data_IF_475576894184
#
_entry.id   IF_475576894184
#
_cell.length_a   1.000
_cell.length_b   1.000
_cell.length_c   1.000
_cell.angle_alpha   90.00
_cell.angle_beta   90.00
_cell.angle_gamma   90.00
#
_symmetry.space_group_name_H-M   'P 1'
#
loop_
_entity.id
_entity.type
_entity.pdbx_description
1 polymer ?
#
# COMPACT_ATOMS: atom_id res chain seq x y z
N UNK A 1 -17.68 -20.26 6.99
CA UNK A 1 -17.57 -19.39 8.21
C UNK A 1 -17.72 -17.63 7.55
N UNK A 2 -18.32 -16.92 7.79
CA UNK A 2 -18.32 -15.37 7.37
C UNK A 2 -17.01 -15.14 7.79
N UNK A 3 -15.93 -14.53 6.86
CA UNK A 3 -15.11 -14.27 7.20
C UNK A 3 -14.87 -12.13 7.71
N UNK A 4 -15.93 -11.80 6.94
CA UNK A 4 -15.96 -10.60 6.59
C UNK A 4 -16.85 -9.62 6.56
N UNK A 5 -17.90 -10.77 6.75
CA UNK A 5 -19.39 -10.08 6.67
C UNK A 5 -20.41 -9.51 7.68
N UNK A 6 -21.22 -9.57 7.45
CA UNK A 6 -22.14 -9.08 8.80
C UNK A 6 -22.15 -9.94 10.26
N UNK A 7 -21.02 -10.98 9.87
CA UNK A 7 -20.74 -11.94 11.28
C UNK A 7 -19.07 -11.78 11.22
N UNK A 8 -18.14 -10.74 11.13
CA UNK A 8 -17.09 -10.49 11.49
C UNK A 8 -16.52 -11.59 11.92
N UNK A 9 -15.28 -12.25 11.54
CA UNK A 9 -14.31 -12.54 12.18
C UNK A 9 -13.69 -12.10 13.40
N UNK A 10 -13.42 -12.44 14.60
CA UNK A 10 -12.44 -11.57 15.63
C UNK A 10 -11.52 -10.75 15.32
N UNK A 11 -10.46 -11.44 14.70
CA UNK A 11 -9.18 -10.45 14.05
C UNK A 11 -9.39 -9.62 13.31
N UNK A 12 -10.70 -9.48 12.65
CA UNK A 12 -11.43 -8.21 11.87
C UNK A 12 -12.27 -7.15 12.70
N UNK A 13 -12.89 -7.97 13.45
CA UNK A 13 -13.65 -6.89 14.02
C UNK A 13 -12.88 -5.99 15.11
N UNK A 14 -11.45 -6.37 15.89
CA UNK A 14 -10.77 -5.81 16.46
C UNK A 14 -9.95 -4.45 15.26
N UNK A 15 -9.63 -4.86 14.24
CA UNK A 15 -9.31 -3.58 13.28
C UNK A 15 -10.12 -2.29 13.18
N UNK A 16 -11.70 -3.14 12.97
CA UNK A 16 -12.95 -2.61 12.74
C UNK A 16 -12.94 -1.02 13.20
N UNK A 17 -13.09 -2.05 15.04
CA UNK A 17 -13.52 -1.28 16.36
C UNK A 17 -12.70 -0.38 16.26
N UNK A 18 -11.06 -0.60 16.19
CA UNK A 18 -9.65 0.34 16.21
C UNK A 18 -10.08 1.46 15.14
N UNK A 19 -10.15 1.60 14.27
CA UNK A 19 -10.53 2.67 13.21
C UNK A 19 -12.07 3.32 13.83
N UNK A 20 -12.52 2.52 14.03
CA UNK A 20 -14.15 3.36 14.36
C UNK A 20 -13.44 4.75 15.66
N UNK A 21 -12.96 3.92 17.02
CA UNK A 21 -12.52 4.40 17.79
C UNK A 21 -11.66 5.90 17.54
N UNK A 22 -10.45 5.70 16.77
CA UNK A 22 -9.71 6.47 16.22
C UNK A 22 -10.52 7.15 15.25
N UNK A 23 -11.48 7.49 14.64
CA UNK A 23 -12.08 7.94 13.93
C UNK A 23 -12.94 8.71 15.09
N UNK A 24 -13.31 8.89 15.77
CA UNK A 24 -13.89 9.47 17.09
C UNK A 24 -12.94 10.16 17.77
N UNK A 25 -11.66 9.85 17.81
CA UNK A 25 -10.29 10.70 18.31
C UNK A 25 -10.31 11.75 17.37
N UNK A 26 -10.19 11.52 16.68
CA UNK A 26 -9.51 12.35 15.62
C UNK A 26 -10.33 13.35 14.71
N UNK A 27 -11.75 12.88 14.81
CA UNK A 27 -12.68 13.92 14.40
C UNK A 27 -12.99 15.07 14.78
N UNK A 28 -12.12 15.29 15.85
CA UNK A 28 -12.05 16.53 16.69
C UNK A 28 -10.99 17.09 16.56
N UNK A 29 -9.65 17.15 15.82
CA UNK A 29 -8.68 17.60 15.35
C UNK A 29 -8.56 17.73 14.24
N UNK A 30 -9.05 19.51 13.77
CA UNK A 30 -8.31 19.93 12.26
C UNK A 30 -7.13 20.19 11.61
N UNK A 31 -6.06 20.15 12.74
CA UNK A 31 -4.67 20.28 12.14
C UNK A 31 -3.78 18.93 12.14
N UNK A 32 -4.81 17.68 12.20
CA UNK A 32 -4.30 16.56 11.59
C UNK A 32 -5.12 16.16 10.06
N UNK A 33 -4.90 16.80 9.57
CA UNK A 33 -5.36 16.67 8.06
C UNK A 33 -5.29 15.24 7.17
N UNK A 34 -3.91 15.08 7.67
CA UNK A 34 -3.49 13.63 6.78
C UNK A 34 -3.61 12.51 7.38
N UNK A 35 -3.73 12.54 8.75
CA UNK A 35 -3.95 11.28 9.27
C UNK A 35 -5.47 10.79 9.74
N UNK A 36 -6.16 11.86 9.98
CA UNK A 36 -7.83 12.16 9.48
C UNK A 36 -8.44 11.05 8.29
N UNK A 37 -7.32 11.78 7.04
CA UNK A 37 -7.89 10.68 5.98
C UNK A 37 -7.40 9.57 5.66
N UNK A 38 -6.12 9.19 6.29
CA UNK A 38 -5.27 8.17 6.32
C UNK A 38 -6.66 7.18 7.03
N UNK A 39 -7.30 7.55 7.95
CA UNK A 39 -8.11 6.50 9.02
C UNK A 39 -9.49 6.48 8.19
N UNK A 40 -9.86 7.51 8.11
CA UNK A 40 -10.77 7.75 6.52
C UNK A 40 -10.86 6.71 5.65
N UNK A 41 -9.37 6.69 4.92
CA UNK A 41 -9.55 6.25 3.81
C UNK A 41 -9.40 4.53 4.21
N UNK A 42 -8.85 4.06 5.56
CA UNK A 42 -9.07 2.67 5.83
C UNK A 42 -9.92 2.28 6.42
N UNK A 43 -10.86 2.93 6.83
CA UNK A 43 -12.25 2.38 7.18
C UNK A 43 -12.71 1.98 5.72
N UNK A 44 -13.05 3.01 5.11
CA UNK A 44 -13.80 3.09 3.60
C UNK A 44 -12.90 1.98 2.92
N UNK A 45 -12.14 1.19 2.92
CA UNK A 45 -11.04 0.60 1.88
C UNK A 45 -12.00 -0.38 2.97
N UNK A 46 -11.98 -0.84 4.21
CA UNK A 46 -12.39 -1.91 5.20
C UNK A 46 -14.47 -2.16 4.79
N UNK A 47 -14.64 -1.04 4.47
CA UNK A 47 -15.77 -1.30 4.29
C UNK A 47 -16.83 -1.91 3.14
N UNK A 48 -15.53 -1.02 2.16
CA UNK A 48 -15.81 -1.46 0.67
C UNK A 48 -15.51 -3.27 0.63
N UNK A 49 -14.47 -3.79 1.16
CA UNK A 49 -13.80 -5.16 1.00
C UNK A 49 -15.28 -6.03 1.76
N UNK A 50 -15.78 -5.58 2.93
CA UNK A 50 -16.89 -5.99 3.43
C UNK A 50 -18.26 -6.47 2.37
N UNK A 51 -18.68 -4.97 2.14
CA UNK A 51 -19.87 -5.05 1.02
C UNK A 51 -19.46 -5.85 -0.53
N UNK A 52 -18.17 -5.79 -0.98
CA UNK A 52 -17.78 -6.87 -2.24
C UNK A 52 -18.27 -8.32 -1.35
N UNK A 53 -18.10 -8.17 -0.58
CA UNK A 53 -17.96 -10.11 -0.02
C UNK A 53 -19.47 -10.18 -0.01
N UNK A 54 -20.32 -9.52 1.33
CA UNK A 54 -22.13 -9.48 0.90
C UNK A 54 -22.53 -9.49 -0.06
N UNK A 55 -22.33 -8.92 -1.45
CA UNK A 55 -22.99 -8.72 -2.59
C UNK A 55 -22.35 -9.64 -3.15
N UNK A 56 -21.36 -10.33 -3.13
CA UNK A 56 -20.64 -11.52 -4.38
C UNK A 56 -20.00 -10.85 -5.02
N UNK A 57 -19.64 -9.74 -4.85
CA UNK A 57 -18.23 -9.38 -6.11
C UNK A 57 -17.18 -9.83 -6.04
N UNK A 58 -16.66 -9.89 -6.87
CA UNK A 58 -15.22 -10.61 -7.30
C UNK A 58 -14.24 -9.78 -6.56
N UNK A 59 -12.94 -10.56 -5.93
CA UNK A 59 -11.91 -9.89 -5.37
C UNK A 59 -10.74 -10.59 -6.11
N UNK A 60 -9.84 -9.63 -6.54
CA UNK A 60 -8.61 -9.98 -6.91
C UNK A 60 -7.42 -9.62 -5.75
N UNK A 61 -6.52 -10.44 -5.50
CA UNK A 61 -5.31 -10.07 -4.65
C UNK A 61 -4.64 -9.73 -5.76
N UNK A 62 -3.63 -8.89 -5.06
CA UNK A 62 -2.17 -8.48 -5.37
C UNK A 62 -1.34 -8.24 -4.29
N UNK A 63 -0.32 -8.37 -4.78
CA UNK A 63 1.07 -7.76 -3.50
C UNK A 63 1.68 -6.85 -3.05
N UNK A 64 2.53 -6.45 -2.37
CA UNK A 64 3.08 -4.55 -1.95
C UNK A 64 3.74 -4.48 -3.11
N UNK A 65 4.61 -5.01 -4.22
CA UNK A 65 5.35 -4.47 -5.24
C UNK A 65 4.43 -4.33 -6.55
N UNK A 66 3.41 -4.57 -6.76
CA UNK A 66 1.76 -4.58 -7.69
C UNK A 66 0.54 -3.44 -6.95
N UNK A 67 1.04 -2.25 -8.02
CA UNK A 67 -0.60 -1.38 -7.42
C UNK A 67 -1.63 -1.51 -8.08
N UNK A 68 -3.02 -1.53 -7.48
CA UNK A 68 -4.25 -1.90 -7.62
C UNK A 68 -4.99 -1.09 -9.31
N UNK A 69 -4.29 -0.25 -9.87
CA UNK A 69 -4.79 0.34 -10.66
C UNK A 69 -5.00 -0.73 -12.08
N UNK A 70 -4.50 -1.30 -12.68
CA UNK A 70 -5.03 -2.53 -13.59
C UNK A 70 -6.41 -3.16 -13.09
N UNK A 71 -6.45 -3.68 -11.98
CA UNK A 71 -7.59 -4.11 -11.18
C UNK A 71 -8.59 -3.53 -11.20
N UNK A 72 -8.48 -1.72 -10.50
CA UNK A 72 -9.44 -0.83 -10.55
C UNK A 72 -10.04 -0.97 -11.84
N UNK A 73 -9.49 -1.01 -13.40
CA UNK A 73 -10.31 -1.06 -14.30
C UNK A 73 -10.91 -1.44 -14.30
N UNK A 74 -11.09 -2.68 -13.82
CA UNK A 74 -12.55 -4.09 -13.79
C UNK A 74 -13.86 -2.75 -13.13
N UNK A 75 -14.83 -3.38 -13.68
CA UNK A 75 -16.31 -2.62 -12.80
C UNK A 75 -16.71 -3.63 -11.83
N UNK A 76 -16.82 -3.40 -10.67
CA UNK A 76 -17.17 -4.07 -9.27
C UNK A 76 -16.30 -5.33 -9.26
N UNK A 77 -15.03 -4.82 -8.98
CA UNK A 77 -13.77 -5.53 -8.87
C UNK A 77 -13.08 -5.05 -7.53
N UNK A 78 -12.79 -5.58 -6.43
CA UNK A 78 -12.34 -5.64 -5.69
C UNK A 78 -11.08 -5.86 -4.97
N UNK A 79 -9.85 -5.01 -5.37
CA UNK A 79 -8.35 -5.14 -5.45
C UNK A 79 -8.15 -5.06 -3.73
N UNK A 80 -7.50 -6.31 -3.53
CA UNK A 80 -7.04 -6.81 -2.00
C UNK A 80 -5.68 -6.62 -1.85
N UNK A 81 -4.72 -6.37 -1.35
CA UNK A 81 -3.27 -6.22 -0.79
C UNK A 81 -3.10 -7.46 -0.26
N UNK A 82 -2.34 -8.80 -0.06
CA UNK A 82 -1.98 -9.78 0.66
C UNK A 82 -1.72 -9.63 2.08
N UNK A 83 -0.83 -8.53 1.99
CA UNK A 83 -0.46 -7.52 3.27
C UNK A 83 -1.20 -7.12 4.01
N UNK A 84 -2.94 -6.79 3.67
CA UNK A 84 -3.20 -5.95 4.15
C UNK A 84 -4.24 -5.98 5.54
N UNK A 85 -4.75 -7.38 6.36
CA UNK A 85 -4.96 -7.73 7.58
C UNK A 85 -4.06 -6.74 8.36
N UNK A 86 -2.42 -7.73 8.04
CA UNK A 86 -1.25 -7.29 8.88
C UNK A 86 -0.83 -5.76 9.03
N UNK A 87 -0.93 -5.38 7.88
CA UNK A 87 -1.05 -3.79 7.77
C UNK A 87 -1.79 -3.10 8.90
N UNK A 88 -3.34 -3.25 8.98
CA UNK A 88 -4.15 -2.84 9.63
C UNK A 88 -4.32 -3.46 11.05
N UNK A 89 -3.54 -4.21 11.49
CA UNK A 89 -3.52 -4.74 12.65
C UNK A 89 -2.68 -4.00 13.37
N UNK A 90 -1.29 -4.25 12.66
CA UNK A 90 -0.02 -3.06 12.99
C UNK A 90 -0.50 -1.78 13.53
N UNK A 91 -1.44 -1.35 12.61
CA UNK A 91 -1.71 -0.01 12.44
C UNK A 91 -3.08 0.57 13.69
N UNK A 92 -3.92 -0.40 13.71
CA UNK A 92 -5.13 0.27 14.21
C UNK A 92 -5.92 -1.50 15.18
N UNK A 93 -4.78 -2.32 15.15
CA UNK A 93 -5.47 -3.14 16.35
C UNK A 93 -4.28 -3.67 17.15
N UNK A 94 -3.99 -5.28 17.47
CA UNK A 94 -3.19 -5.21 18.34
C UNK A 94 -1.95 -6.13 17.58
N UNK A 95 -0.79 -6.08 17.68
CA UNK A 95 0.43 -6.64 17.22
C UNK A 95 0.84 -7.63 17.15
N UNK A 96 0.05 -8.16 18.27
CA UNK A 96 -0.06 -9.99 18.80
C UNK A 96 -0.70 -10.67 17.91
N UNK A 97 -1.69 -10.13 17.05
CA UNK A 97 -2.54 -10.91 16.03
C UNK A 97 -1.60 -11.12 15.17
N UNK A 98 -0.60 -9.98 14.71
CA UNK A 98 0.17 -9.93 13.41
C UNK A 98 1.24 -11.08 13.98
N UNK A 99 2.12 -11.25 15.05
CA UNK A 99 2.77 -12.55 15.68
C UNK A 99 1.92 -13.86 15.87
N UNK A 100 0.88 -14.19 15.81
CA UNK A 100 0.54 -15.02 16.01
C UNK A 100 -0.20 -15.74 14.89
N UNK A 101 -0.02 -15.05 13.30
CA UNK A 101 -0.08 -15.49 12.49
C UNK A 101 1.15 -15.62 11.87
N UNK A 102 2.10 -15.23 12.30
CA UNK A 102 3.82 -15.22 11.74
C UNK A 102 4.02 -16.91 12.04
N UNK A 103 3.79 -17.09 13.69
CA UNK A 103 3.83 -18.15 14.19
C UNK A 103 3.20 -19.69 13.79
N UNK A 104 1.55 -19.27 13.24
CA UNK A 104 1.17 -20.03 12.21
C UNK A 104 1.58 -20.71 10.84
N UNK A 105 2.29 -19.75 10.39
CA UNK A 105 3.00 -19.73 9.18
C UNK A 105 3.79 -20.78 9.29
N UNK A 106 4.91 -20.16 10.29
CA UNK A 106 6.07 -21.13 10.81
C UNK A 106 5.93 -22.21 11.23
N UNK A 107 4.61 -22.38 11.55
CA UNK A 107 4.15 -23.76 12.34
C UNK A 107 3.67 -24.88 11.11
N UNK A 108 3.56 -23.86 10.02
CA UNK A 108 3.24 -24.63 8.78
C UNK A 108 4.12 -25.04 7.94
N UNK A 109 5.31 -24.64 8.20
CA UNK A 109 6.39 -24.89 7.49
C UNK A 109 7.06 -23.59 6.88
N UNK A 110 6.44 -22.79 6.52
CA UNK A 110 6.91 -21.59 5.89
C UNK A 110 8.78 -20.94 6.87
N UNK A 111 9.37 -20.99 6.10
CA UNK A 111 11.02 -20.91 6.19
C UNK A 111 10.84 -19.21 7.21
N UNK A 112 11.72 -19.32 8.09
CA UNK A 112 11.90 -18.06 9.04
C UNK A 112 12.32 -17.30 8.70
N UNK A 113 13.55 -17.46 7.81
CA UNK A 113 14.16 -16.17 7.29
C UNK A 113 13.25 -15.79 5.92
N UNK A 114 12.00 -15.89 5.80
CA UNK A 114 10.49 -15.10 4.93
C UNK A 114 10.27 -13.94 5.69
N UNK A 115 9.88 -12.62 5.17
CA UNK A 115 9.75 -11.24 6.17
C UNK A 115 8.64 -11.65 6.59
N UNK A 116 7.79 -10.93 7.86
CA UNK A 116 7.12 -11.13 8.77
C UNK A 116 6.11 -10.84 8.24
N UNK A 117 5.90 -9.75 7.13
CA UNK A 117 4.58 -9.42 6.88
C UNK A 117 4.10 -10.49 5.45
N UNK A 118 5.08 -11.25 5.08
CA UNK A 118 4.49 -12.39 4.30
C UNK A 118 4.26 -13.92 5.12
N UNK A 119 4.71 -13.66 6.35
CA UNK A 119 4.50 -14.93 7.08
C UNK A 119 2.96 -14.80 7.71
N UNK A 120 2.94 -13.63 7.97
CA UNK A 120 1.53 -13.31 8.10
C UNK A 120 0.37 -13.23 7.05
N UNK A 121 0.72 -12.66 6.28
CA UNK A 121 -0.26 -12.99 4.74
C UNK A 121 -0.31 -14.33 5.01
N UNK A 122 0.52 -15.30 4.92
CA UNK A 122 0.62 -16.66 4.51
C UNK A 122 -0.90 -17.18 6.05
N UNK A 123 -0.40 -16.80 7.45
CA UNK A 123 -0.81 -17.31 8.23
C UNK A 123 -2.35 -16.61 8.37
N UNK A 124 -2.54 -15.64 7.57
CA UNK A 124 -3.96 -14.93 7.44
C UNK A 124 -5.13 -15.89 6.54
N UNK A 125 -4.05 -16.17 5.47
CA UNK A 125 -4.89 -17.79 5.00
C UNK A 125 -5.64 -18.83 5.48
N UNK A 126 -3.90 -19.51 6.08
CA UNK A 126 -4.26 -20.55 6.83
C UNK A 126 -4.82 -20.21 7.76
N UNK A 127 -5.73 -19.44 8.46
CA UNK A 127 -6.57 -19.37 9.77
C UNK A 127 -7.78 -18.97 8.76
N UNK A 128 -7.96 -18.74 7.42
CA UNK A 128 -9.29 -18.73 6.82
C UNK A 128 -9.74 -17.26 7.20
N UNK A 129 -9.22 -16.44 7.21
CA UNK A 129 -8.99 -14.97 7.70
C UNK A 129 -9.35 -13.27 6.26
N UNK A 130 -9.28 -14.38 5.26
CA UNK A 130 -9.34 -13.88 3.62
C UNK A 130 -10.20 -14.70 2.84
N UNK A 131 -11.25 -13.61 1.91
CA UNK A 131 -11.78 -14.26 1.35
C UNK A 131 -11.10 -15.04 0.14
N UNK A 132 -12.18 -15.93 -0.11
CA UNK A 132 -10.91 -16.88 -1.44
C UNK A 132 -11.14 -15.78 -2.58
N UNK A 133 -10.41 -15.57 -3.57
CA UNK A 133 -9.81 -14.34 -4.62
C UNK A 133 -10.63 -15.35 -5.60
N UNK A 134 -11.26 -14.24 -6.58
CA UNK A 134 -11.46 -14.58 -7.87
C UNK A 134 -10.23 -15.32 -8.79
N UNK A 135 -9.21 -14.69 -8.82
CA UNK A 135 -8.07 -14.67 -8.76
C UNK A 135 -6.99 -13.77 -8.41
N UNK A 136 -5.40 -13.91 -8.54
CA UNK A 136 -4.24 -13.53 -7.91
C UNK A 136 -3.40 -12.61 -9.28
N UNK A 137 -3.01 -11.45 -9.07
CA UNK A 137 -2.29 -10.76 -9.82
C UNK A 137 -1.00 -10.21 -9.17
N UNK A 138 0.06 -10.67 -9.30
CA UNK A 138 1.35 -10.07 -8.65
C UNK A 138 2.10 -9.91 -9.41
N UNK A 139 3.12 -8.69 -8.90
CA UNK A 139 4.70 -8.75 -9.43
C UNK A 139 5.38 -9.93 -8.59
N UNK A 140 6.99 -10.09 -9.32
CA UNK A 140 7.89 -10.33 -8.68
C UNK A 140 8.69 -9.73 -8.09
N UNK A 141 8.05 -8.44 -7.58
CA UNK A 141 8.91 -7.73 -6.85
C UNK A 141 7.93 -7.35 -5.66
N UNK A 142 8.84 -6.68 -4.53
CA UNK A 142 10.08 -5.83 -4.58
C UNK A 142 10.52 -7.19 -4.33
N UNK A 143 11.08 -7.98 -3.87
CA UNK A 143 11.84 -9.08 -3.41
C UNK A 143 11.53 -10.71 -3.00
N UNK A 144 12.87 -11.39 -2.73
CA UNK A 144 12.40 -13.19 -3.38
C UNK A 144 11.58 -13.47 -2.34
N UNK A 145 11.15 -12.97 -0.52
CA UNK A 145 10.03 -12.80 0.18
C UNK A 145 8.89 -13.42 -0.18
N UNK A 146 8.51 -12.39 -1.23
CA UNK A 146 6.97 -11.80 -1.93
C UNK A 146 6.92 -13.02 -2.35
N UNK A 147 8.05 -13.61 -3.50
CA UNK A 147 8.11 -14.58 -4.75
C UNK A 147 7.53 -15.76 -3.64
N UNK A 148 8.23 -15.92 -2.48
CA UNK A 148 7.89 -17.57 -1.67
C UNK A 148 6.70 -16.94 -1.28
N UNK A 149 6.08 -15.76 -1.20
CA UNK A 149 4.59 -15.65 -0.14
C UNK A 149 3.57 -15.95 -1.77
N UNK A 150 3.83 -15.51 -2.31
CA UNK A 150 3.10 -15.60 -3.65
C UNK A 150 2.49 -17.25 -4.25
N UNK A 151 3.85 -17.97 -4.23
CA UNK A 151 3.70 -19.47 -4.31
C UNK A 151 3.42 -20.45 -3.27
N UNK A 152 3.49 -19.88 -2.11
CA UNK A 152 2.63 -20.35 -1.05
C UNK A 152 1.27 -20.11 -0.88
N UNK A 153 0.93 -18.78 -1.16
CA UNK A 153 -0.51 -18.58 -1.56
C UNK A 153 -1.23 -19.21 -2.61
N UNK A 154 -0.60 -19.30 -3.88
CA UNK A 154 -1.23 -19.96 -4.55
C UNK A 154 -1.28 -21.56 -4.99
N UNK A 155 -0.80 -22.21 -3.91
CA UNK A 155 -0.86 -23.34 -3.58
C UNK A 155 -2.18 -23.62 -3.01
N UNK A 156 -2.41 -23.02 -1.87
CA UNK A 156 -2.79 -22.96 -0.42
C UNK A 156 -4.20 -22.37 -0.99
N UNK A 157 -4.08 -21.73 -1.90
CA UNK A 157 -6.08 -20.85 -2.08
C UNK A 157 -6.49 -21.94 -3.53
N UNK A 158 -5.34 -22.79 -4.37
CA UNK A 158 -6.17 -23.12 -5.61
C UNK A 158 -6.49 -22.12 -6.60
N UNK A 159 -6.42 -21.20 -6.87
CA UNK A 159 -6.96 -20.42 -7.45
C UNK A 159 -5.98 -19.60 -8.71
N UNK A 160 -6.78 -19.62 -9.73
CA UNK A 160 -5.68 -18.81 -10.83
C UNK A 160 -4.99 -17.78 -10.63
N UNK A 161 -3.58 -17.64 -10.91
CA UNK A 161 -2.47 -16.49 -10.67
C UNK A 161 -1.77 -16.40 -11.74
N UNK A 162 -1.71 -15.10 -11.85
CA UNK A 162 -0.62 -14.14 -12.95
C UNK A 162 0.15 -13.66 -12.56
N UNK A 163 1.86 -13.98 -12.67
CA UNK A 163 2.72 -13.30 -12.30
C UNK A 163 3.25 -12.77 -13.74
N UNK A 164 3.41 -10.80 -13.11
CA UNK A 164 3.77 -10.06 -13.98
C UNK A 164 5.43 -10.36 -13.57
N UNK A 165 6.32 -10.64 -14.49
CA UNK A 165 7.88 -10.54 -14.79
C UNK A 165 8.21 -8.89 -14.58
N UNK A 166 8.29 -7.85 -13.52
CA UNK A 166 9.02 -7.05 -13.42
C UNK A 166 10.04 -6.75 -13.45
N UNK A 167 11.09 -7.06 -15.08
CA UNK A 167 12.24 -6.65 -15.31
C UNK A 167 12.99 -6.13 -14.19
N UNK A 168 14.27 -6.43 -13.76
CA UNK A 168 15.62 -5.85 -12.78
C UNK A 168 15.60 -4.53 -13.59
N UNK A 169 16.19 -4.20 -14.69
CA UNK A 169 16.72 -2.89 -15.80
C UNK A 169 15.22 -2.25 -15.64
N UNK A 170 15.74 -0.75 -15.88
CA UNK A 170 14.39 0.31 -16.06
C UNK A 170 14.03 1.28 -17.17
N UNK A 171 14.57 0.49 -18.15
CA UNK A 171 14.59 1.45 -19.60
C UNK A 171 13.32 1.55 -20.00
N UNK A 172 13.16 2.05 -21.01
CA UNK A 172 12.35 2.04 -21.87
C UNK A 172 11.56 0.96 -22.81
N UNK A 173 12.63 0.20 -22.77
CA UNK A 173 12.73 -1.91 -23.71
C UNK A 173 11.93 -2.06 -22.14
N UNK A 174 11.80 -2.55 -21.21
CA UNK A 174 11.91 -3.01 -19.99
C UNK A 174 10.16 -1.88 -19.62
N UNK A 175 9.95 -1.27 -19.79
CA UNK A 175 8.67 -0.47 -19.80
C UNK A 175 7.54 -0.69 -21.07
N UNK A 176 8.00 -0.97 -22.23
CA UNK A 176 7.10 -1.94 -22.83
C UNK A 176 7.05 -2.76 -22.66
N UNK A 177 7.68 -3.77 -22.20
CA UNK A 177 8.09 -5.64 -21.79
C UNK A 177 6.75 -5.54 -20.69
N UNK A 178 6.53 -4.32 -19.92
CA UNK A 178 6.03 -4.77 -18.90
C UNK A 178 4.54 -4.39 -19.09
N UNK A 179 4.46 -2.97 -20.24
CA UNK A 179 3.24 -2.49 -20.65
C UNK A 179 2.60 -4.12 -21.39
N UNK A 180 3.09 -4.50 -22.19
CA UNK A 180 2.31 -5.93 -22.97
C UNK A 180 2.06 -7.11 -22.31
N UNK A 181 2.88 -7.18 -20.85
CA UNK A 181 2.04 -8.09 -19.61
C UNK A 181 1.21 -7.62 -19.02
N UNK A 182 1.02 -6.47 -19.13
CA UNK A 182 0.05 -5.62 -18.34
C UNK A 182 -1.75 -5.88 -18.92
N UNK A 183 -1.39 -5.40 -20.74
CA UNK A 183 -2.24 -5.99 -21.46
C UNK A 183 -2.64 -6.83 -21.62
N UNK A 184 -1.56 -8.04 -21.57
CA UNK A 184 -2.16 -9.63 -21.86
C UNK A 184 -2.46 -10.03 -20.52
N UNK A 185 -2.35 -9.38 -19.17
CA UNK A 185 -3.61 -9.66 -18.08
C UNK A 185 -4.72 -9.19 -18.10
N UNK A 186 -5.44 -8.09 -19.24
CA UNK A 186 -6.56 -8.02 -18.68
C UNK A 186 -7.60 -8.93 -19.16
N UNK A 187 -6.96 -9.57 -20.54
CA UNK A 187 -8.18 -10.89 -20.55
C UNK A 187 -8.35 -12.30 -19.01
N UNK A 188 -7.00 -11.95 -18.65
CA UNK A 188 -6.91 -13.22 -17.64
C UNK A 188 -7.83 -12.93 -16.21
N UNK A 189 -8.03 -11.26 -16.23
CA UNK A 189 -8.69 -10.91 -15.28
C UNK A 189 -10.07 -10.74 -15.54
N UNK A 190 -10.40 -10.34 -17.03
CA UNK A 190 -11.98 -10.37 -17.11
C UNK A 190 -12.23 -11.88 -17.35
N UNK A 191 -11.79 -13.25 -17.54
CA UNK A 191 -11.92 -14.60 -17.61
C UNK A 191 -12.41 -14.98 -16.49
N UNK A 192 -11.61 -14.63 -15.12
CA UNK A 192 -11.59 -15.25 -13.65
C UNK A 192 -12.32 -14.34 -12.66
N UNK A 193 -12.95 -13.25 -13.11
CA UNK A 193 -13.43 -11.78 -12.27
C UNK A 193 -15.27 -11.94 -12.83
N UNK A 194 -15.17 -12.31 -14.44
CA UNK A 194 -16.24 -12.24 -15.17
C UNK A 194 -17.02 -10.94 -15.50
N UNK A 195 -15.92 -9.93 -15.27
CA UNK A 195 -16.10 -8.23 -15.04
C UNK A 195 -15.18 -7.92 -16.26
N UNK A 196 -16.05 -6.85 -17.25
CA UNK A 196 -15.17 -6.31 -17.93
C UNK A 196 -14.14 -4.70 -17.95
N UNK A 197 -13.31 -5.14 -18.48
CA UNK A 197 -12.65 -4.06 -18.65
C UNK A 197 -12.64 -3.11 -19.20
N UNK A 198 -13.04 -1.68 -18.23
CA UNK A 198 -13.60 -0.60 -18.98
C UNK A 198 -12.37 0.25 -18.92
N UNK A 199 -11.80 0.77 -20.35
CA UNK A 199 -10.72 2.15 -20.76
C UNK A 199 -11.08 3.22 -20.01
N UNK A 200 -12.58 3.31 -19.90
CA UNK A 200 -12.74 4.96 -20.12
C UNK A 200 -12.65 4.68 -18.12
N UNK A 201 -12.84 4.16 -17.39
CA UNK A 201 -13.02 3.72 -16.20
C UNK A 201 -11.24 3.73 -15.80
N UNK A 202 -10.41 3.34 -16.50
CA UNK A 202 -8.86 3.13 -16.65
C UNK A 202 -8.54 4.45 -16.86
N UNK A 203 -8.68 4.83 -17.32
CA UNK A 203 -8.39 6.52 -17.36
C UNK A 203 -8.49 7.48 -16.47
N UNK A 204 -9.99 7.31 -15.57
CA UNK A 204 -10.08 7.77 -14.54
C UNK A 204 -8.92 7.41 -13.58
N UNK A 205 -8.82 6.07 -13.70
CA UNK A 205 -8.04 5.28 -12.28
C UNK A 205 -6.71 6.13 -12.69
N UNK A 206 -6.11 6.17 -13.46
CA UNK A 206 -4.59 6.66 -14.13
C UNK A 206 -4.64 8.70 -13.61
N UNK A 207 -6.09 9.12 -13.81
CA UNK A 207 -5.59 10.51 -13.43
C UNK A 207 -5.71 10.23 -12.32
N UNK A 208 -6.51 10.08 -11.26
CA UNK A 208 -6.31 9.85 -10.13
C UNK A 208 -5.16 9.22 -9.54
N UNK A 209 -4.47 8.41 -9.65
CA UNK A 209 -3.23 8.28 -9.28
C UNK A 209 -1.89 9.35 -9.87
N UNK A 210 -2.70 9.91 -10.98
CA UNK A 210 -1.47 10.65 -10.99
C UNK A 210 -1.86 12.33 -10.11
N UNK A 211 -2.77 12.19 -9.77
CA UNK A 211 -3.20 13.18 -8.96
C UNK A 211 -2.92 12.89 -7.04
N UNK A 212 -2.81 11.77 -6.85
CA UNK A 212 -2.42 11.33 -5.96
C UNK A 212 -0.71 11.18 -5.93
N UNK A 213 -0.22 10.87 -6.77
CA UNK A 213 1.79 11.24 -7.27
C UNK A 213 1.98 12.72 -7.09
N UNK A 214 1.32 13.43 -7.87
CA UNK A 214 1.80 15.46 -7.51
C UNK A 214 1.48 15.75 -5.90
N UNK A 215 0.63 15.27 -5.36
CA UNK A 215 0.44 15.51 -4.21
C UNK A 215 1.29 15.13 -2.93
N UNK A 216 2.19 13.49 -3.34
CA UNK A 216 2.88 12.94 -2.60
C UNK A 216 4.55 13.51 -3.05
N UNK A 217 4.55 14.27 -4.36
CA UNK A 217 5.84 14.27 -4.73
C UNK A 217 6.00 15.81 -4.11
N UNK A 218 5.20 16.84 -3.97
CA UNK A 218 4.59 17.91 -3.20
C UNK A 218 5.03 17.77 -1.64
N UNK A 219 4.22 16.99 -1.12
CA UNK A 219 4.59 16.51 0.41
C UNK A 219 5.62 16.24 0.55
N UNK A 220 7.08 15.06 -0.07
CA UNK A 220 8.05 14.71 -0.30
C UNK A 220 9.33 15.97 -0.13
N UNK A 221 9.00 16.95 -1.06
CA UNK A 221 9.71 18.47 -1.20
C UNK A 221 9.57 18.89 0.21
N UNK A 222 8.39 19.60 0.60
CA UNK A 222 7.98 20.07 1.89
C UNK A 222 8.76 19.31 2.98
N UNK A 223 8.84 18.13 3.59
CA UNK A 223 9.55 17.95 4.16
C UNK A 223 10.97 17.47 4.36
N UNK A 224 11.74 18.79 3.04
CA UNK A 224 12.90 18.66 3.68
C UNK A 224 13.11 20.17 4.17
N UNK A 225 12.25 21.03 4.26
CA UNK A 225 11.88 22.44 5.47
C UNK A 225 12.33 21.95 6.50
N UNK A 226 13.11 23.01 7.25
CA UNK A 226 14.00 22.71 8.55
C UNK A 226 13.45 24.31 9.45
N UNK A 227 12.70 23.38 10.65
CA UNK A 227 12.50 22.03 10.86
C UNK A 227 11.19 21.58 10.50
N UNK A 228 11.53 20.36 9.98
CA UNK A 228 10.63 19.00 9.37
C UNK A 228 9.61 19.63 9.71
N UNK A 229 8.17 19.77 9.14
CA UNK A 229 6.92 19.94 9.56
C UNK A 229 6.08 19.15 10.12
N UNK A 230 6.71 17.94 10.12
CA UNK A 230 5.83 16.76 10.32
C UNK A 230 6.67 15.48 10.99
N UNK A 231 5.61 14.83 11.74
CA UNK A 231 6.50 13.38 12.72
C UNK A 231 7.28 12.45 11.76
N UNK A 232 8.33 12.11 12.18
CA UNK A 232 8.78 10.86 11.02
C UNK A 232 8.61 9.57 10.56
N UNK A 233 7.44 9.44 11.53
CA UNK A 233 6.27 7.71 11.56
C UNK A 233 5.52 7.82 10.05
N UNK A 234 5.15 9.04 9.54
CA UNK A 234 4.28 9.43 8.79
C UNK A 234 4.73 8.83 7.15
N UNK A 235 6.03 8.98 7.23
CA UNK A 235 6.90 9.00 6.21
C UNK A 235 6.54 7.38 5.36
N UNK A 236 6.65 6.11 6.23
CA UNK A 236 6.09 4.92 6.30
C UNK A 236 4.71 4.84 5.82
N UNK A 237 3.72 5.33 5.61
CA UNK A 237 2.56 5.16 5.34
C UNK A 237 2.29 5.47 3.51
N UNK A 238 3.96 5.96 3.71
CA UNK A 238 3.25 6.03 1.92
C UNK A 238 3.25 5.33 1.12
N UNK A 239 4.18 3.84 1.14
CA UNK A 239 3.67 2.57 0.43
C UNK A 239 2.50 1.94 0.63
N UNK A 240 1.95 2.30 2.26
CA UNK A 240 1.19 1.86 2.01
C UNK A 240 -0.38 2.24 1.47
N UNK A 241 0.00 3.49 1.41
CA UNK A 241 -0.68 4.45 0.28
C UNK A 241 -1.11 4.27 -0.91
N UNK A 242 0.36 3.92 -1.55
CA UNK A 242 -0.04 3.50 -3.13
C UNK A 242 -0.49 1.73 -3.62
N UNK A 243 0.10 1.12 -2.28
CA UNK A 243 -0.56 -0.50 -2.47
C UNK A 243 -2.11 -0.37 -2.37
N UNK A 244 -2.84 0.08 -1.38
CA UNK A 244 -3.82 0.35 -1.15
C UNK A 244 -4.71 1.11 -1.72
N UNK A 245 -4.31 2.32 -1.90
CA UNK A 245 -5.57 3.53 -2.65
C UNK A 245 -5.11 4.22 -4.01
N UNK A 246 -4.11 3.28 -4.44
CA UNK A 246 -3.50 4.10 -5.72
C UNK A 246 -4.93 3.88 -6.52
N UNK A 247 -5.02 4.79 -7.90
CA UNK A 247 -6.38 5.23 -8.45
C UNK A 247 -7.64 5.28 -7.60
N UNK A 248 -7.74 5.56 -7.00
CA UNK A 248 -8.70 5.85 -6.02
C UNK A 248 -8.61 7.31 -5.14
N UNK A 249 -9.88 7.72 -5.06
CA UNK A 249 -9.78 9.62 -4.44
C UNK A 249 -9.74 9.17 -3.50
N UNK A 250 -10.03 8.47 -2.11
CA UNK A 250 -9.32 8.20 -0.67
C UNK A 250 -7.32 8.42 -0.73
N UNK A 251 -6.86 7.76 -2.04
CA UNK A 251 -5.83 7.89 -1.89
C UNK A 251 -5.13 9.83 -1.81
N UNK A 252 -6.00 10.16 -2.86
CA UNK A 252 -5.47 11.35 -3.40
C UNK A 252 -6.19 12.06 -2.09
N UNK A 253 -7.09 12.24 -1.54
CA UNK A 253 -7.75 13.02 -0.49
C UNK A 253 -6.35 12.36 0.85
N UNK A 254 -6.18 11.71 1.00
CA UNK A 254 -4.98 11.14 2.13
C UNK A 254 -3.34 12.56 1.70
N UNK A 255 -3.00 12.09 0.30
CA UNK A 255 -1.49 12.79 -0.09
C UNK A 255 -2.14 14.33 0.14
N UNK A 256 -3.01 14.73 -0.24
CA UNK A 256 -3.84 16.10 -0.25
C UNK A 256 -3.57 16.55 1.28
N UNK A 257 -4.18 15.55 2.16
CA UNK A 257 -3.92 16.22 3.72
C UNK A 257 -2.44 16.23 4.02
N UNK A 258 -1.56 15.41 3.56
CA UNK A 258 -0.51 15.51 3.97
C UNK A 258 0.58 16.84 3.83
N UNK A 259 0.16 16.98 2.17
CA UNK A 259 0.45 18.22 1.61
C UNK A 259 0.09 19.11 2.42
N UNK A 260 -1.06 19.49 2.32
CA UNK A 260 -1.81 20.60 3.03
C UNK A 260 -1.36 20.89 4.51
N UNK A 261 -1.47 19.81 5.05
CA UNK A 261 -0.56 19.93 6.69
C UNK A 261 0.35 20.68 6.90
N UNK A 262 1.54 19.79 5.86
CA UNK A 262 3.06 20.03 6.45
C UNK A 262 2.76 21.79 6.06
N UNK A 263 2.15 22.22 4.47
CA UNK A 263 2.45 23.81 4.04
C UNK A 263 1.92 24.41 5.12
N UNK A 264 0.81 24.23 5.83
CA UNK A 264 0.40 24.92 6.96
C UNK A 264 1.18 25.22 7.94
N UNK A 265 1.90 23.72 8.54
CA UNK A 265 2.54 23.97 10.03
C UNK A 265 4.26 24.86 9.21
N UNK A 266 4.43 24.62 7.94
CA UNK A 266 5.75 25.52 7.54
C UNK A 266 4.91 26.99 8.45
N UNK A 267 3.97 27.63 7.49
CA UNK A 267 3.37 28.80 7.06
C UNK A 267 3.78 29.42 8.76
N UNK A 268 2.99 28.16 9.80
CA UNK A 268 3.20 28.67 11.08
C UNK A 268 4.53 28.69 11.93
N UNK A 269 5.83 28.18 11.23
CA UNK A 269 6.81 28.17 12.20
C UNK A 269 6.67 27.13 12.82
N UNK A 270 5.98 26.09 12.61
CA UNK A 270 5.82 25.01 13.56
C UNK A 270 7.01 23.52 13.57
N UNK A 271 7.46 23.22 14.67
CA UNK A 271 8.47 22.06 14.30
C UNK A 271 7.54 20.92 14.97
N UNK A 272 7.49 19.79 14.67
CA UNK A 272 7.40 18.74 14.80
C UNK A 272 7.28 18.13 16.24
N UNK A 273 8.99 18.46 16.72
CA UNK A 273 9.57 18.06 17.56
C UNK A 273 9.90 19.17 18.42
N UNK A 274 9.29 18.52 19.74
CA UNK A 274 9.29 19.57 21.02
C UNK A 274 10.98 20.09 21.45
N UNK A 275 10.86 21.15 21.07
CA UNK A 275 12.21 21.78 21.57
C UNK A 275 13.24 21.97 20.12
N UNK A 276 12.77 21.78 19.30
CA UNK A 276 13.01 21.93 18.16
C UNK A 276 13.99 20.62 17.39
N UNK A 277 13.94 20.67 16.24
CA UNK A 277 14.55 19.77 15.55
C UNK A 277 16.43 19.80 15.41
N UNK A 278 17.21 18.99 15.93
CA UNK A 278 18.69 18.98 15.98
C UNK A 278 19.00 18.35 14.99
N UNK A 279 18.96 17.11 14.82
CA UNK A 279 19.78 15.99 13.82
C UNK A 279 18.98 15.55 12.64
N UNK A 280 19.19 15.38 11.57
CA UNK A 280 18.47 14.62 10.66
C UNK A 280 19.34 13.07 10.20
N UNK A 281 18.20 12.38 10.12
CA UNK A 281 19.31 11.05 8.97
C UNK A 281 17.84 10.59 8.08
N UNK A 282 18.95 9.85 7.12
CA UNK A 282 17.71 9.00 6.53
C UNK A 282 18.12 8.13 6.57
N UNK A 283 16.67 7.20 6.88
CA UNK A 283 16.54 5.74 7.51
C UNK A 283 16.60 4.63 6.16
N UNK A 284 17.46 3.78 5.92
CA UNK A 284 18.06 3.62 4.94
C UNK A 284 17.31 1.63 5.19
N UNK A 285 15.86 2.01 5.97
CA UNK A 285 15.42 0.57 5.89
C UNK A 285 13.93 1.01 6.00
N UNK A 286 13.35 -0.94 6.31
CA UNK A 286 11.88 -0.65 6.42
C UNK A 286 11.27 0.22 7.70
N UNK A 287 10.36 0.59 7.73
CA UNK A 287 10.20 1.09 9.04
C UNK A 287 9.65 -0.03 10.54
N UNK A 288 9.80 0.46 11.42
CA UNK A 288 9.57 -0.44 12.45
C UNK A 288 7.82 -0.59 12.72
N UNK A 289 7.61 -1.67 11.73
CA UNK A 289 5.92 -1.19 12.00
C UNK A 289 5.25 -1.91 13.04
N UNK A 290 5.74 -2.43 13.92
CA UNK A 290 5.17 -3.52 15.23
C UNK A 290 5.92 -1.82 16.40
N UNK A 291 6.52 -1.02 16.27
CA UNK A 291 6.85 -0.32 17.34
C UNK A 291 6.99 1.22 16.70
N UNK A 292 6.05 1.41 16.00
CA UNK A 292 6.11 3.08 15.36
C UNK A 292 6.28 4.42 16.29
N UNK A 293 6.52 3.55 18.00
CA UNK A 293 6.88 5.00 18.90
C UNK A 293 8.11 4.77 18.62
N UNK A 294 9.19 4.12 18.17
CA UNK A 294 10.34 4.36 18.48
C UNK A 294 10.62 5.06 17.60
N UNK A 295 10.03 6.05 16.29
CA UNK A 295 9.87 7.67 15.55
C UNK A 295 10.04 8.33 16.88
N UNK A 296 8.75 7.99 17.63
CA UNK A 296 8.23 9.23 19.06
C UNK A 296 9.72 9.78 19.78
N UNK A 297 10.16 7.80 19.78
CA UNK A 297 11.40 8.23 21.03
C UNK A 297 12.78 8.71 20.70
N UNK A 298 13.08 8.54 19.09
CA UNK A 298 14.26 9.76 18.21
C UNK A 298 13.48 10.53 18.01
N UNK A 299 12.32 11.32 18.32
CA UNK A 299 12.21 12.39 18.06
C UNK A 299 12.38 13.00 19.43
N UNK A 300 11.61 12.70 20.51
CA UNK A 300 11.92 13.04 21.60
C UNK A 300 13.07 13.56 22.49
N UNK A 301 13.82 12.28 22.74
CA UNK A 301 15.58 11.94 23.23
C UNK A 301 16.18 12.47 22.69
N UNK A 302 16.10 12.37 21.27
CA UNK A 302 17.70 12.46 20.15
C UNK A 302 17.50 13.64 19.14
N UNK A 303 16.59 14.74 20.06
CA UNK A 303 15.65 15.63 18.51
C UNK A 303 16.15 15.30 17.50
N UNK A 304 16.08 13.87 16.66
CA UNK A 304 16.21 13.35 15.57
C UNK A 304 14.91 13.15 14.52
N UNK A 305 15.42 13.61 13.68
CA UNK A 305 14.07 13.64 12.52
C UNK A 305 14.53 13.10 11.44
N UNK A 306 13.88 12.10 10.89
CA UNK A 306 13.65 11.39 9.45
C UNK A 306 12.57 12.04 8.75
N UNK A 307 13.58 12.68 7.92
CA UNK A 307 12.17 13.32 6.61
C UNK A 307 11.93 12.16 5.85
N UNK A 308 12.98 11.11 5.63
CA UNK A 308 12.58 10.05 4.41
C UNK A 308 13.28 8.83 4.40
N UNK A 309 12.84 7.99 4.07
CA UNK A 309 12.93 6.60 4.40
C UNK A 309 12.88 5.63 2.81
N UNK A 310 13.50 4.63 3.11
CA UNK A 310 13.47 3.75 1.69
C UNK A 310 12.00 3.38 1.23
N UNK A 311 10.76 3.41 2.52
CA UNK A 311 9.28 3.12 2.09
C UNK A 311 8.34 4.65 2.01
N UNK A 312 8.86 5.68 1.70
CA UNK A 312 8.30 6.99 1.88
C UNK A 312 8.83 7.29 0.35
N UNK A 313 10.06 6.98 -0.34
CA UNK A 313 10.52 7.84 -1.18
C UNK A 313 9.88 7.57 -2.45
N UNK A 314 8.73 8.06 -2.53
CA UNK A 314 8.24 8.49 -3.93
C UNK A 314 9.15 9.16 -5.46
N UNK A 315 9.05 8.55 -6.31
CA UNK A 315 10.38 9.16 -6.84
C UNK A 315 9.03 9.61 -8.18
N UNK A 316 9.18 11.30 -8.36
CA UNK A 316 8.45 11.66 -9.26
C UNK A 316 9.44 11.36 -10.87
N UNK A 317 9.22 10.51 -11.50
CA UNK A 317 9.96 10.45 -12.80
C UNK A 317 8.97 10.80 -13.89
N UNK A 318 7.84 10.59 -14.08
CA UNK A 318 6.54 11.40 -14.93
C UNK A 318 5.35 10.95 -14.64
N UNK A 319 4.08 10.97 -14.87
CA UNK A 319 3.12 10.73 -14.66
C UNK A 319 2.53 9.74 -15.94
N UNK A 320 1.57 9.13 -15.41
CA UNK A 320 0.90 8.39 -16.58
C UNK A 320 0.14 9.13 -17.79
N UNK A 321 0.48 9.18 -19.20
CA UNK A 321 -0.19 9.49 -20.29
C UNK A 321 -1.19 9.37 -20.37
N UNK A 322 -2.43 9.32 -20.13
CA UNK A 322 -3.63 9.45 -19.79
C UNK A 322 -4.32 9.86 -21.80
N UNK A 323 -3.39 9.57 -22.65
CA UNK A 323 -4.32 9.70 -24.22
C UNK A 323 -4.91 8.49 -24.84
N UNK A 324 -4.28 7.70 -24.60
CA UNK A 324 -4.56 5.99 -25.13
C UNK A 324 -4.50 5.08 -24.37
N UNK A 325 -5.38 4.34 -24.58
CA UNK A 325 -4.88 2.99 -23.80
C UNK A 325 -3.56 2.28 -23.55
N UNK A 326 -2.88 2.28 -25.18
CA UNK A 326 -1.36 1.96 -24.76
C UNK A 326 -0.32 2.88 -24.23
N UNK A 327 -0.49 4.27 -23.90
CA UNK A 327 0.18 5.24 -23.42
C UNK A 327 -0.13 4.94 -21.83
N UNK A 328 -1.72 4.85 -21.65
CA UNK A 328 -2.19 4.64 -20.10
C UNK A 328 -0.81 3.18 -19.26
N UNK A 329 -0.97 2.35 -20.45
CA UNK A 329 -0.14 0.83 -20.00
C UNK A 329 1.00 1.30 -20.07
N UNK A 330 2.03 2.19 -20.82
CA UNK A 330 2.92 2.04 -20.52
C UNK A 330 3.39 3.10 -19.46
N UNK A 331 2.47 4.17 -19.21
CA UNK A 331 2.47 4.73 -17.79
C UNK A 331 2.39 3.75 -16.86
N UNK A 332 1.89 3.07 -16.88
CA UNK A 332 1.49 2.37 -15.77
C UNK A 332 2.88 1.68 -15.38
N UNK A 333 3.67 0.59 -16.56
CA UNK A 333 4.32 -0.09 -16.16
C UNK A 333 5.86 0.95 -15.87
N UNK A 334 5.69 2.36 -16.50
CA UNK A 334 6.60 3.26 -15.93
C UNK A 334 7.06 3.17 -14.56
N UNK A 335 5.49 3.43 -14.04
CA UNK A 335 5.10 3.76 -12.45
C UNK A 335 5.72 2.46 -11.80
N UNK A 336 5.34 1.45 -12.12
CA UNK A 336 5.76 0.11 -11.27
C UNK A 336 7.23 -0.21 -11.72
N UNK A 337 8.33 0.46 -12.42
CA UNK A 337 9.19 -0.02 -12.37
C UNK A 337 10.36 0.77 -11.85
N UNK A 338 9.24 2.32 -12.04
CA UNK A 338 10.35 3.56 -11.77
C UNK A 338 10.31 4.49 -10.08
N UNK A 339 9.35 4.20 -10.28
CA UNK A 339 8.44 5.36 -8.97
C UNK A 339 7.89 5.00 -7.75
N UNK A 340 7.18 3.25 -7.55
CA UNK A 340 6.98 2.29 -6.49
C UNK A 340 7.89 2.70 -5.44
N UNK A 341 7.43 2.60 -4.45
CA UNK A 341 9.00 2.50 -3.44
C UNK A 341 8.81 0.97 -2.81
N UNK A 342 10.28 0.69 -2.59
CA UNK A 342 10.53 -0.69 -2.31
C UNK A 342 10.77 -1.10 -3.60
N UNK A 343 9.87 -1.45 -4.55
CA UNK A 343 10.55 -2.06 -5.84
C UNK A 343 10.93 -1.78 -6.79
N UNK A 344 11.79 -0.10 -6.50
CA UNK A 344 12.83 0.30 -7.51
C UNK A 344 14.11 0.18 -6.40
N UNK A 345 13.92 0.47 -5.14
CA UNK A 345 15.51 0.52 -4.42
C UNK A 345 15.81 -0.67 -3.71
N UNK A 346 14.70 -1.57 -4.03
CA UNK A 346 15.76 -3.33 -3.11
C UNK A 346 16.22 -3.80 -4.54
N UNK A 347 16.07 -3.50 -5.96
CA UNK A 347 16.75 -4.32 -7.04
C UNK A 347 17.84 -4.45 -6.90
N UNK A 348 19.32 -3.83 -6.37
CA UNK A 348 20.52 -3.69 -5.41
C UNK A 348 21.06 -3.41 -6.67
N UNK A 349 22.57 -3.58 -6.32
CA UNK A 349 23.45 -3.16 -7.77
C UNK A 349 23.61 -3.97 -8.90
N UNK A 350 22.89 -3.59 -10.23
CA UNK A 350 23.13 -4.17 -10.85
C UNK A 350 24.34 -2.94 -12.07
N UNK A 351 25.24 -2.60 -12.18
CA UNK A 351 26.37 -1.96 -13.02
C UNK A 351 25.41 -2.41 -14.30
#
# INVERSE_FOLDING_TARGET
>A
MSILGKERQFDWEVVYEGANGLLDLYEDDPESKGMNAVIKGFRQFTDDLFAAIDEGRPIVWHNCGCSPELIRGLVDVQPMPIEVLTVLQDLLGDVKHTTDLIDGAEAHGVAPEVCSIDKAAIGAVLKDLYPKPACMLYHNTPCDSQIAAIKTLTELTDRPMRLMDVPYLSGDREVKYLAKQLQEGIPFLEEHTGKRFDWDKFREVCEESNRTGEYLRDWNELRRHKPCPQVSKLVALNTALLVAFSGNPEGTAIAKGFRDEAKERIERGESSVEGGELYRAVWYQDPVWWDLQFYDWMESELKLVIPMDLFGYYASEEFIDTSTPESMLEGLARKDLRVLPMSRQFKGPID
#
